data_IF_273450232508
#
_entry.id   IF_273450232508
#
_cell.length_a   1.000
_cell.length_b   1.000
_cell.length_c   1.000
_cell.angle_alpha   90.00
_cell.angle_beta   90.00
_cell.angle_gamma   90.00
#
_symmetry.space_group_name_H-M   'P 1'
#
loop_
_entity.id
_entity.type
_entity.pdbx_description
1 polymer ?
#
# COMPACT_ATOMS: atom_id res chain seq x y z
N UNK A 1 69.01 34.38 26.81
CA UNK A 1 69.38 34.81 25.18
C UNK A 1 69.93 33.34 25.11
N UNK A 2 69.11 32.54 23.94
CA UNK A 2 69.70 31.88 23.34
C UNK A 2 70.30 31.76 22.00
N UNK A 3 71.56 31.29 21.25
CA UNK A 3 71.37 31.71 19.38
C UNK A 3 70.98 31.15 18.94
N UNK A 4 70.06 31.78 17.44
CA UNK A 4 69.46 31.27 16.61
C UNK A 4 70.83 30.90 15.58
N UNK A 5 70.10 29.69 15.00
CA UNK A 5 70.55 28.86 14.31
C UNK A 5 70.19 28.90 13.19
N UNK A 6 70.26 29.08 11.49
CA UNK A 6 69.78 29.11 10.89
C UNK A 6 69.21 27.47 9.68
N UNK A 7 68.31 27.50 9.33
CA UNK A 7 68.00 26.07 9.07
C UNK A 7 68.91 25.36 7.37
N UNK A 8 68.75 24.37 6.91
CA UNK A 8 69.32 23.70 5.66
C UNK A 8 67.99 23.63 5.10
N UNK A 9 68.03 24.57 3.86
CA UNK A 9 67.32 24.21 2.30
C UNK A 9 67.23 22.44 1.97
N UNK A 10 66.17 22.03 1.66
CA UNK A 10 66.82 21.07 0.89
C UNK A 10 64.52 20.50 0.04
N UNK A 11 64.91 20.20 -1.22
CA UNK A 11 63.82 20.20 -1.94
C UNK A 11 62.56 19.60 -2.30
N UNK A 12 61.62 20.28 -2.64
CA UNK A 12 60.78 19.93 -4.02
C UNK A 12 60.68 18.30 -3.74
N UNK A 13 59.42 17.95 -3.58
CA UNK A 13 58.77 16.71 -4.54
C UNK A 13 56.84 16.92 -4.10
N UNK A 14 56.15 16.96 -4.75
CA UNK A 14 54.45 17.18 -4.77
C UNK A 14 53.96 15.93 -4.92
N UNK A 15 52.87 15.39 -3.93
CA UNK A 15 52.51 14.31 -3.84
C UNK A 15 51.34 14.30 -3.64
N UNK A 16 50.43 14.03 -4.60
CA UNK A 16 48.95 12.91 -4.53
C UNK A 16 48.44 14.12 -3.40
N UNK A 17 47.20 14.77 -4.57
CA UNK A 17 45.68 15.09 -4.03
C UNK A 17 44.92 13.28 -4.68
N UNK A 18 44.24 12.69 -3.43
CA UNK A 18 44.16 11.75 -3.86
C UNK A 18 42.37 11.99 -3.95
N UNK A 19 42.44 12.25 -5.00
CA UNK A 19 41.01 12.18 -5.86
C UNK A 19 40.47 9.94 -5.14
N UNK A 20 39.70 10.48 -4.58
CA UNK A 20 38.43 9.31 -3.87
C UNK A 20 37.82 9.61 -5.30
N UNK A 21 37.63 8.96 -6.28
CA UNK A 21 36.92 8.95 -7.45
C UNK A 21 35.44 8.53 -6.72
N UNK A 22 34.43 9.36 -7.45
CA UNK A 22 33.06 8.70 -7.74
C UNK A 22 33.43 7.36 -8.26
N UNK A 23 32.95 6.32 -7.72
CA UNK A 23 32.73 5.01 -8.12
C UNK A 23 31.33 5.04 -9.03
N UNK A 24 31.68 6.17 -10.18
CA UNK A 24 30.24 5.91 -11.07
C UNK A 24 30.01 4.22 -11.21
N UNK A 25 28.99 3.73 -10.45
CA UNK A 25 28.25 2.63 -10.56
C UNK A 25 27.87 2.47 -12.23
N UNK A 26 28.17 1.40 -12.98
CA UNK A 26 28.34 1.83 -14.53
C UNK A 26 26.72 1.67 -14.42
N UNK A 27 26.58 2.10 -15.73
CA UNK A 27 25.11 1.92 -16.98
C UNK A 27 25.19 0.39 -16.63
N UNK A 28 24.23 -0.66 -15.68
CA UNK A 28 23.65 -1.63 -16.33
C UNK A 28 23.10 -1.02 -17.48
N UNK A 29 23.01 -1.67 -18.74
CA UNK A 29 22.04 -1.62 -19.53
C UNK A 29 20.70 -2.20 -19.56
N UNK A 30 19.66 -1.50 -18.99
CA UNK A 30 18.48 -2.17 -18.36
C UNK A 30 18.23 -2.91 -19.85
N UNK A 31 18.05 -4.01 -19.91
CA UNK A 31 17.21 -4.54 -20.87
C UNK A 31 15.49 -3.90 -20.97
N UNK A 32 15.35 -3.34 -22.36
CA UNK A 32 14.45 -2.42 -22.02
C UNK A 32 12.90 -3.30 -22.65
N UNK A 33 12.91 -4.00 -20.64
CA UNK A 33 11.56 -5.16 -20.67
C UNK A 33 9.93 -3.48 -21.13
N UNK A 34 9.29 -4.13 -21.80
CA UNK A 34 7.85 -3.45 -22.22
C UNK A 34 7.11 -2.46 -20.77
N UNK A 35 7.15 -1.44 -20.72
CA UNK A 35 6.71 -0.96 -19.87
C UNK A 35 5.31 -0.94 -20.10
N UNK A 36 4.26 -1.03 -19.27
CA UNK A 36 2.78 -1.17 -19.61
C UNK A 36 2.30 -0.74 -18.24
N UNK A 37 0.97 0.20 -18.44
CA UNK A 37 0.39 0.88 -17.36
C UNK A 37 -1.09 0.11 -17.80
N UNK A 38 -1.37 -0.53 -16.69
CA UNK A 38 -2.58 -1.17 -16.65
C UNK A 38 -3.93 -0.57 -16.11
N UNK A 39 -4.66 -0.28 -16.98
CA UNK A 39 -6.04 0.94 -15.91
C UNK A 39 -7.16 -0.48 -15.98
N UNK A 40 -7.43 -0.18 -14.20
CA UNK A 40 -8.12 -1.67 -13.77
C UNK A 40 -9.80 -0.96 -13.16
N UNK A 41 -10.51 -1.40 -13.44
CA UNK A 41 -11.97 -0.85 -13.49
C UNK A 41 -12.59 -0.45 -12.06
N UNK A 42 -12.19 -1.82 -11.36
CA UNK A 42 -12.69 -1.27 -9.52
C UNK A 42 -11.72 -0.19 -9.30
N UNK A 43 -10.07 0.42 -9.38
CA UNK A 43 -9.62 0.89 -9.00
C UNK A 43 -10.27 2.17 -9.73
N UNK A 44 -10.78 2.03 -10.91
CA UNK A 44 -11.51 3.22 -11.53
C UNK A 44 -12.80 4.40 -10.57
N UNK A 45 -13.26 2.54 -10.65
CA UNK A 45 -14.92 3.18 -9.50
C UNK A 45 -14.55 3.76 -8.40
N UNK A 46 -13.28 2.72 -7.74
CA UNK A 46 -13.49 3.65 -6.62
C UNK A 46 -12.50 5.10 -6.23
N UNK A 47 -11.87 5.23 -6.93
CA UNK A 47 -11.01 6.77 -7.15
C UNK A 47 -12.22 7.69 -7.71
N UNK A 48 -12.48 7.30 -8.99
CA UNK A 48 -13.01 8.17 -9.84
C UNK A 48 -12.35 9.07 -10.71
N UNK A 49 -11.16 8.40 -10.95
CA UNK A 49 -10.05 9.68 -11.79
C UNK A 49 -9.06 8.25 -12.45
N UNK A 50 -9.36 7.89 -13.65
CA UNK A 50 -8.20 6.91 -14.09
C UNK A 50 -6.88 6.63 -13.85
N UNK A 51 -6.29 7.90 -13.95
CA UNK A 51 -4.96 8.47 -13.39
C UNK A 51 -4.42 8.04 -11.90
N UNK A 52 -5.49 8.74 -11.05
CA UNK A 52 -5.28 8.20 -9.92
C UNK A 52 -5.41 6.43 -9.77
N UNK A 53 -6.18 6.06 -10.49
CA UNK A 53 -6.25 4.62 -10.48
C UNK A 53 -5.01 3.70 -10.94
N UNK A 54 -4.30 4.17 -11.94
CA UNK A 54 -3.29 3.74 -12.03
C UNK A 54 -1.83 3.89 -11.20
N UNK A 55 -1.94 4.53 -10.25
CA UNK A 55 -1.00 5.24 -9.44
C UNK A 55 -1.14 3.99 -7.75
N UNK A 56 -2.90 4.00 -7.89
CA UNK A 56 -3.10 3.37 -6.91
C UNK A 56 -2.65 1.53 -7.48
N UNK A 57 -3.18 1.27 -8.76
CA UNK A 57 -2.79 -0.48 -9.08
C UNK A 57 -0.95 -0.08 -8.78
N UNK A 58 -0.15 0.50 -9.34
CA UNK A 58 1.15 0.42 -9.06
C UNK A 58 1.54 0.38 -7.77
N UNK A 59 1.18 1.19 -6.71
CA UNK A 59 0.90 0.64 -5.75
C UNK A 59 0.71 -0.36 -4.65
N UNK A 60 0.00 -0.98 -5.50
CA UNK A 60 -0.53 -2.62 -4.75
C UNK A 60 0.79 -3.25 -5.21
N UNK A 61 1.23 -3.25 -6.85
CA UNK A 61 1.89 -3.95 -7.13
C UNK A 61 3.14 -4.03 -6.84
N UNK A 62 3.59 -2.77 -5.92
CA UNK A 62 4.57 -2.28 -5.11
C UNK A 62 4.85 -3.49 -3.86
N UNK A 63 3.58 -2.86 -3.35
CA UNK A 63 3.37 -3.83 -2.32
C UNK A 63 3.80 -5.09 -2.39
N UNK A 64 3.08 -6.26 -3.46
CA UNK A 64 3.48 -7.61 -3.34
C UNK A 64 4.37 -7.61 -4.05
N UNK A 65 5.78 -6.87 -4.22
CA UNK A 65 7.11 -7.30 -4.31
C UNK A 65 8.28 -6.77 -3.02
N UNK A 66 7.35 -6.69 -1.81
CA UNK A 66 8.18 -6.30 -0.68
C UNK A 66 8.89 -7.43 -0.36
N UNK A 67 10.14 -7.76 0.41
CA UNK A 67 10.56 -9.12 0.77
C UNK A 67 10.07 -9.39 1.83
N UNK A 68 9.31 -8.82 2.38
CA UNK A 68 8.63 -9.18 4.01
C UNK A 68 7.19 -9.28 3.61
N UNK A 69 6.52 -9.76 2.23
CA UNK A 69 4.89 -9.55 2.00
C UNK A 69 4.12 -10.55 2.56
N UNK A 70 4.72 -11.59 3.02
CA UNK A 70 3.75 -12.60 3.94
C UNK A 70 3.65 -11.53 5.15
N UNK A 71 4.83 -11.68 6.11
CA UNK A 71 4.52 -10.58 7.28
C UNK A 71 3.77 -9.35 7.26
N UNK A 72 3.90 -9.04 5.67
CA UNK A 72 3.05 -7.68 5.74
C UNK A 72 1.14 -8.52 5.65
N UNK A 73 1.03 -9.53 5.05
CA UNK A 73 -0.49 -10.09 4.87
C UNK A 73 -0.87 -10.58 6.46
N UNK A 74 -0.21 -11.28 7.66
CA UNK A 74 -0.08 -11.37 8.85
C UNK A 74 -0.39 -10.29 9.81
N UNK A 75 0.24 -9.16 9.17
CA UNK A 75 -0.28 -7.84 10.09
C UNK A 75 -1.51 -6.88 9.96
N UNK A 76 -1.97 -7.55 8.05
CA UNK A 76 -3.12 -6.67 8.07
C UNK A 76 -4.21 -7.72 8.77
N UNK A 77 -4.02 -8.82 8.46
CA UNK A 77 -5.08 -9.80 8.79
C UNK A 77 -5.33 -10.00 10.56
N UNK A 78 -4.21 -9.65 11.10
CA UNK A 78 -4.37 -10.25 12.47
C UNK A 78 -4.58 -9.05 13.52
N UNK A 79 -4.71 -7.36 12.53
CA UNK A 79 -4.95 -6.53 13.30
C UNK A 79 -6.60 -6.72 13.14
N UNK A 80 -7.50 -7.55 12.82
CA UNK A 80 -8.88 -7.74 13.34
C UNK A 80 -9.31 -8.48 14.12
N UNK A 81 -8.02 -9.22 15.42
CA UNK A 81 -8.20 -10.15 16.45
C UNK A 81 -8.33 -9.21 17.27
N UNK A 82 -7.39 -8.45 17.20
CA UNK A 82 -7.38 -7.01 18.62
C UNK A 82 -8.37 -6.02 18.55
N UNK A 83 -9.57 -6.25 18.55
CA UNK A 83 -10.38 -5.05 18.75
C UNK A 83 -10.57 -4.38 20.25
N UNK A 84 -9.74 -4.42 21.40
CA UNK A 84 -9.53 -3.11 21.81
C UNK A 84 -8.86 -2.14 21.63
N UNK A 85 -8.69 -1.00 22.44
CA UNK A 85 -8.13 -0.30 21.77
C UNK A 85 -6.72 -0.18 22.36
N UNK A 86 -5.51 0.01 22.20
CA UNK A 86 -4.30 0.88 22.09
C UNK A 86 -4.47 2.15 22.01
N UNK A 87 -4.23 3.34 22.57
CA UNK A 87 -4.09 4.84 22.61
C UNK A 87 -3.13 4.72 21.39
N UNK A 88 -2.54 4.21 21.15
CA UNK A 88 -1.47 4.26 20.21
C UNK A 88 -1.71 3.29 18.76
N UNK A 89 -1.86 4.16 17.45
CA UNK A 89 -2.08 3.39 16.35
C UNK A 89 -1.07 2.18 16.12
N UNK A 90 -1.15 1.34 15.78
CA UNK A 90 -0.39 -0.43 15.48
C UNK A 90 0.79 0.46 14.62
N UNK A 91 2.12 0.30 15.22
CA UNK A 91 3.25 0.62 14.93
C UNK A 91 3.93 -0.45 13.41
N UNK A 92 3.16 -0.31 12.64
CA UNK A 92 3.03 -1.34 11.55
C UNK A 92 4.90 -1.24 10.50
N UNK A 93 5.25 -2.68 10.96
CA UNK A 93 6.46 -2.68 10.36
C UNK A 93 6.99 -3.56 9.63
N UNK A 94 6.05 -4.19 8.71
CA UNK A 94 6.03 -4.77 7.38
C UNK A 94 5.39 -4.02 5.68
N UNK A 95 6.11 -4.68 4.69
CA UNK A 95 4.87 -3.69 4.17
C UNK A 95 5.25 -2.36 3.11
N UNK A 96 6.52 -2.03 3.56
CA UNK A 96 6.67 -0.32 3.43
C UNK A 96 8.08 -0.39 2.64
N UNK A 97 7.37 0.00 1.54
CA UNK A 97 9.20 0.26 0.65
C UNK A 97 9.19 2.05 -0.30
N UNK A 98 10.31 1.90 -0.59
CA UNK A 98 10.46 3.10 -0.79
C UNK A 98 10.58 3.38 -2.41
N UNK A 99 9.89 4.82 -2.29
CA UNK A 99 10.39 5.28 -3.89
C UNK A 99 10.33 6.72 -4.16
N UNK A 100 10.94 7.29 -5.08
CA UNK A 100 11.06 8.69 -5.04
C UNK A 100 9.77 8.94 -5.76
N UNK A 101 9.43 10.03 -6.65
CA UNK A 101 8.24 10.69 -7.06
C UNK A 101 8.43 10.47 -8.31
N UNK A 102 9.88 10.62 -9.00
CA UNK A 102 10.36 10.31 -10.28
C UNK A 102 10.27 9.18 -10.78
N UNK A 103 10.74 8.05 -9.67
CA UNK A 103 10.52 6.62 -10.12
C UNK A 103 9.42 6.34 -10.41
N UNK A 104 8.55 6.87 -9.25
CA UNK A 104 6.91 6.45 -9.34
C UNK A 104 6.11 6.91 -11.23
N UNK A 105 6.81 8.10 -11.02
CA UNK A 105 6.30 8.76 -12.33
C UNK A 105 6.76 8.29 -13.57
N UNK A 106 7.84 7.46 -13.87
CA UNK A 106 8.65 6.84 -14.78
C UNK A 106 8.09 5.28 -14.77
N UNK A 107 7.62 4.95 -13.90
CA UNK A 107 7.17 3.87 -13.95
C UNK A 107 5.30 3.56 -13.92
N UNK A 108 4.85 4.56 -14.24
CA UNK A 108 3.35 4.63 -13.91
C UNK A 108 3.02 5.33 -15.64
N UNK A 109 3.79 6.15 -16.42
CA UNK A 109 3.87 6.45 -17.61
C UNK A 109 2.95 7.55 -17.57
N UNK A 110 2.20 8.16 -16.40
CA UNK A 110 1.24 9.19 -16.56
C UNK A 110 1.30 10.67 -17.06
N UNK A 111 3.12 10.52 -17.61
CA UNK A 111 3.77 12.15 -18.05
C UNK A 111 3.27 13.40 -17.42
N UNK A 112 2.62 13.19 -15.98
CA UNK A 112 2.44 14.54 -14.90
C UNK A 112 3.59 14.98 -14.41
N UNK A 113 3.23 16.30 -14.24
CA UNK A 113 4.27 17.05 -13.36
C UNK A 113 4.57 16.68 -12.33
N UNK A 114 5.94 16.49 -11.75
CA UNK A 114 5.53 15.74 -9.99
C UNK A 114 4.95 16.69 -8.73
N UNK A 115 4.46 18.07 -9.34
CA UNK A 115 3.37 18.36 -8.31
C UNK A 115 2.07 17.55 -8.38
N UNK A 116 1.78 17.85 -9.83
CA UNK A 116 0.50 17.10 -9.77
C UNK A 116 0.24 15.24 -9.16
N UNK A 117 1.50 14.49 -9.30
CA UNK A 117 2.05 13.29 -9.10
C UNK A 117 1.73 12.75 -7.55
N UNK A 118 2.00 14.23 -6.84
CA UNK A 118 2.09 14.41 -5.05
C UNK A 118 0.70 14.38 -4.68
N UNK A 119 -0.10 15.33 -5.51
CA UNK A 119 -1.81 15.31 -5.55
C UNK A 119 -2.45 14.57 -5.58
N UNK A 120 -2.17 13.34 -6.72
CA UNK A 120 -2.65 11.87 -6.37
C UNK A 120 -2.31 11.16 -5.20
N UNK A 121 -0.66 10.73 -4.71
CA UNK A 121 -0.54 10.78 -3.95
C UNK A 121 -1.48 10.50 -2.15
N UNK A 122 -1.19 12.41 -2.23
CA UNK A 122 -2.14 12.37 -0.87
C UNK A 122 -3.57 12.42 -1.39
N UNK A 123 -4.23 11.96 -2.44
CA UNK A 123 -5.07 12.08 -2.30
C UNK A 123 -5.68 10.80 -1.60
N UNK A 124 -5.14 9.68 -2.36
CA UNK A 124 -4.70 7.97 -1.76
C UNK A 124 -4.55 8.11 -0.60
N UNK A 125 -3.67 8.84 0.34
CA UNK A 125 -2.89 8.91 2.05
C UNK A 125 -4.60 9.42 2.56
N UNK A 126 -5.33 10.32 1.63
CA UNK A 126 -6.60 11.22 2.63
C UNK A 126 -7.71 10.12 2.40
N UNK A 127 -7.48 9.45 1.64
CA UNK A 127 -8.81 8.04 1.72
C UNK A 127 -8.18 7.08 2.28
N UNK A 128 -7.01 6.93 3.01
CA UNK A 128 -6.66 5.99 3.72
C UNK A 128 -6.34 4.33 3.28
N UNK A 129 -6.01 4.52 1.92
CA UNK A 129 -5.71 2.79 0.93
C UNK A 129 -4.43 3.30 1.16
N UNK A 130 -3.55 4.65 1.22
CA UNK A 130 -1.64 4.48 1.20
C UNK A 130 -1.60 5.11 2.81
N UNK A 131 -0.60 4.78 3.61
CA UNK A 131 0.51 5.26 4.19
C UNK A 131 1.36 5.59 3.62
N UNK A 132 2.05 6.67 4.54
CA UNK A 132 3.48 7.48 4.48
C UNK A 132 3.98 7.54 5.72
N UNK A 133 5.40 6.89 5.80
CA UNK A 133 6.11 7.53 6.72
C UNK A 133 7.60 8.18 6.01
N UNK A 134 8.30 8.69 6.82
CA UNK A 134 9.95 9.17 6.74
C UNK A 134 10.62 7.96 7.58
N UNK A 135 11.62 7.37 7.09
CA UNK A 135 12.65 6.46 7.45
C UNK A 135 13.02 6.45 9.06
N UNK A 136 12.36 5.92 9.60
CA UNK A 136 12.48 5.67 11.19
C UNK A 136 13.96 5.41 11.67
N UNK A 137 14.75 4.90 10.86
CA UNK A 137 15.90 4.42 11.06
C UNK A 137 16.78 5.61 10.70
N UNK A 138 16.86 6.32 9.82
CA UNK A 138 17.67 7.66 9.64
C UNK A 138 17.16 8.66 9.03
N UNK A 139 16.78 9.64 10.05
CA UNK A 139 16.28 10.72 10.09
C UNK A 139 16.73 11.80 8.73
N UNK A 140 18.04 11.82 8.60
CA UNK A 140 19.02 12.22 7.19
C UNK A 140 18.18 11.97 6.39
N UNK A 141 17.71 10.85 6.13
CA UNK A 141 17.39 10.39 5.04
C UNK A 141 15.49 10.79 4.28
N UNK A 142 15.55 11.46 3.77
CA UNK A 142 14.33 11.97 3.39
C UNK A 142 13.66 11.49 1.94
N UNK A 143 14.09 9.73 2.14
CA UNK A 143 13.07 9.04 1.42
C UNK A 143 11.76 8.68 1.70
N UNK A 144 10.21 9.03 1.53
CA UNK A 144 9.48 8.73 1.53
C UNK A 144 9.40 7.25 1.44
N UNK A 145 8.54 6.29 2.57
CA UNK A 145 8.34 5.04 2.24
C UNK A 145 6.57 5.01 2.05
N UNK A 146 6.47 3.98 1.31
CA UNK A 146 4.93 3.68 1.13
C UNK A 146 4.44 2.21 1.56
N UNK A 147 3.06 2.42 2.68
CA UNK A 147 2.47 1.20 2.76
C UNK A 147 0.92 1.24 1.77
N UNK A 148 0.73 0.19 1.55
CA UNK A 148 -0.69 0.15 1.05
C UNK A 148 -1.40 -0.26 2.28
N UNK A 149 -2.91 0.07 2.42
CA UNK A 149 -3.61 -0.59 3.82
C UNK A 149 -4.88 -1.31 2.45
N UNK A 150 -4.39 -2.69 2.51
CA UNK A 150 -4.58 -3.81 1.76
C UNK A 150 -6.24 -4.07 2.64
N UNK A 151 -6.41 -4.55 3.72
CA UNK A 151 -7.97 -4.26 4.59
C UNK A 151 -8.66 -3.20 4.24
N UNK A 152 -8.77 -2.16 3.80
CA UNK A 152 -9.13 -0.86 3.64
C UNK A 152 -9.48 -1.06 2.10
N UNK A 153 -8.46 -0.85 1.81
CA UNK A 153 -8.78 -0.73 0.32
C UNK A 153 -9.89 -1.76 -0.48
N UNK A 154 -9.47 -3.45 0.01
CA UNK A 154 -10.58 -4.40 -0.07
C UNK A 154 -11.87 -4.08 0.53
N UNK A 155 -11.61 -3.67 1.99
CA UNK A 155 -13.31 -3.56 2.35
C UNK A 155 -14.07 -2.25 1.37
N UNK A 156 -13.45 -1.40 0.88
CA UNK A 156 -14.06 -0.36 -0.07
C UNK A 156 -14.52 -0.49 -1.10
N UNK A 157 -13.54 -1.25 -2.16
CA UNK A 157 -13.61 -2.45 -3.30
C UNK A 157 -14.90 -2.94 -3.01
N UNK A 158 -14.98 -4.35 -2.27
CA UNK A 158 -16.06 -4.74 -1.80
C UNK A 158 -17.78 -3.91 -1.76
N UNK A 159 -17.60 -2.90 -0.84
CA UNK A 159 -19.07 -2.05 -0.99
C UNK A 159 -19.25 -1.47 -2.35
N UNK A 160 -18.66 -1.35 -3.42
CA UNK A 160 -18.46 -1.10 -4.99
C UNK A 160 -18.98 -2.79 -5.60
N UNK A 161 -18.92 -3.61 -5.09
CA UNK A 161 -19.24 -4.66 -5.52
C UNK A 161 -18.18 -5.33 -6.19
N UNK A 162 -16.43 -5.28 -6.11
CA UNK A 162 -15.65 -5.47 -6.23
C UNK A 162 -14.71 -6.21 -5.43
N UNK A 163 -13.70 -7.52 -6.38
CA UNK A 163 -13.12 -7.95 -5.30
C UNK A 163 -11.29 -7.73 -5.76
N UNK A 164 -10.37 -7.65 -4.98
CA UNK A 164 -9.37 -7.41 -5.23
C UNK A 164 -8.62 -8.49 -5.77
N UNK A 165 -8.74 -8.69 -7.20
CA UNK A 165 -8.26 -9.84 -7.77
C UNK A 165 -6.67 -10.48 -7.63
N UNK A 166 -5.69 -9.58 -6.94
CA UNK A 166 -4.54 -9.13 -7.91
C UNK A 166 -3.49 -10.49 -7.14
N UNK A 167 -3.85 -10.97 -6.27
CA UNK A 167 -2.79 -12.07 -5.55
C UNK A 167 -4.45 -13.23 -5.01
N UNK A 168 -3.66 -14.48 -5.26
CA UNK A 168 -4.66 -15.73 -5.16
C UNK A 168 -4.53 -15.95 -3.70
N UNK A 169 -3.01 -15.44 -3.29
CA UNK A 169 -3.03 -15.47 -1.29
C UNK A 169 -4.22 -14.88 -0.76
N UNK A 170 -4.35 -13.54 -1.07
CA UNK A 170 -5.38 -12.61 -0.72
C UNK A 170 -7.21 -13.18 -0.72
N UNK A 171 -7.58 -13.86 -1.85
CA UNK A 171 -8.89 -14.69 -2.02
C UNK A 171 -9.23 -15.24 -0.84
N UNK A 172 -8.12 -15.72 0.28
CA UNK A 172 -8.58 -16.18 1.84
C UNK A 172 -9.45 -14.75 2.89
N UNK A 173 -8.88 -13.80 2.78
CA UNK A 173 -9.24 -12.73 3.25
C UNK A 173 -10.52 -12.16 3.16
N UNK A 174 -11.11 -12.52 1.98
CA UNK A 174 -12.51 -12.17 1.76
C UNK A 174 -13.57 -13.44 2.19
N UNK A 175 -13.39 -14.70 2.30
CA UNK A 175 -14.26 -15.68 2.75
C UNK A 175 -14.86 -15.13 4.29
N UNK A 176 -13.43 -14.51 5.17
CA UNK A 176 -13.79 -14.57 6.60
C UNK A 176 -14.86 -13.57 6.73
N UNK A 177 -15.24 -12.31 5.54
CA UNK A 177 -16.14 -11.17 5.93
C UNK A 177 -17.22 -11.31 5.89
N UNK A 178 -17.69 -12.86 4.49
CA UNK A 178 -18.79 -13.04 4.02
C UNK A 178 -19.46 -13.56 5.36
N UNK A 179 -18.81 -14.75 6.08
CA UNK A 179 -19.66 -15.11 7.07
C UNK A 179 -20.27 -14.00 8.34
N UNK A 180 -19.78 -12.88 8.39
CA UNK A 180 -19.95 -11.83 9.19
C UNK A 180 -21.48 -11.71 9.03
N UNK A 181 -21.91 -11.08 8.20
CA UNK A 181 -22.70 -10.30 7.44
C UNK A 181 -23.88 -11.13 7.31
N UNK A 182 -24.12 -12.09 7.27
CA UNK A 182 -25.30 -12.95 7.15
C UNK A 182 -25.47 -13.44 8.26
N UNK A 183 -25.49 -13.48 9.35
CA UNK A 183 -25.96 -14.26 10.79
C UNK A 183 -26.57 -12.87 11.67
N UNK A 184 -26.84 -12.09 10.74
CA UNK A 184 -27.57 -10.54 11.89
C UNK A 184 -29.09 -10.78 11.43
N UNK A 185 -29.78 -11.28 10.38
CA UNK A 185 -31.23 -11.21 10.55
C UNK A 185 -31.59 -12.48 10.28
N UNK A 186 -31.96 -13.23 11.72
CA UNK A 186 -33.62 -14.02 11.80
C UNK A 186 -34.10 -13.87 12.75
N UNK A 187 -34.38 -12.84 13.05
CA UNK A 187 -35.22 -12.71 14.29
C UNK A 187 -36.62 -12.35 13.79
N UNK A 188 -37.50 -13.61 13.86
CA UNK A 188 -38.98 -14.02 13.03
C UNK A 188 -39.76 -12.91 13.31
N UNK A 189 -40.61 -12.69 12.32
CA UNK A 189 -42.03 -12.58 12.81
C UNK A 189 -42.40 -13.65 12.88
N UNK A 190 -43.61 -13.98 13.87
CA UNK A 190 -44.39 -14.88 13.95
C UNK A 190 -45.83 -14.20 13.28
N UNK A 191 -46.22 -15.38 12.90
CA UNK A 191 -47.91 -15.08 12.77
C UNK A 191 -48.35 -16.56 12.91
N UNK A 192 -49.44 -17.17 13.49
CA UNK A 192 -50.63 -18.19 13.80
C UNK A 192 -50.81 -18.81 12.68
N UNK A 193 -50.61 -20.01 12.60
CA UNK A 193 -51.25 -20.89 11.68
C UNK A 193 -52.28 -21.61 12.45
N UNK A 194 -53.61 -21.56 11.92
CA UNK A 194 -54.86 -22.23 13.01
C UNK A 194 -54.44 -23.29 12.63
N UNK A 195 -55.09 -24.42 13.62
CA UNK A 195 -55.48 -25.57 13.67
C UNK A 195 -56.60 -26.71 12.64
N UNK A 196 -56.38 -27.25 11.98
CA UNK A 196 -57.31 -28.88 11.41
C UNK A 196 -58.35 -28.59 12.82
N UNK A 197 -59.35 -28.97 11.88
CA UNK A 197 -60.60 -30.39 11.95
C UNK A 197 -61.77 -30.03 11.05
N UNK A 198 -62.27 -30.48 9.99
CA UNK A 198 -63.47 -31.57 10.03
C UNK A 198 -64.65 -31.46 10.43
N UNK A 199 -65.63 -31.14 10.03
CA UNK A 199 -66.16 -31.90 9.62
C UNK A 199 -67.34 -31.21 9.28
N UNK A 200 -68.58 -31.37 8.36
CA UNK A 200 -69.71 -31.76 7.79
C UNK A 200 -70.94 -30.50 8.35
N UNK A 201 -71.73 -29.89 7.72
CA UNK A 201 -73.30 -30.35 6.69
C UNK A 201 -73.98 -29.44 5.86
N UNK A 202 -74.21 -29.79 5.28
CA UNK A 202 -75.78 -28.69 4.35
C UNK A 202 -75.85 -27.21 4.23
N UNK A 203 -75.97 -27.54 2.83
CA UNK A 203 -77.53 -26.42 2.09
C UNK A 203 -78.52 -26.12 3.55
N UNK A 204 -79.36 -25.19 2.58
CA UNK A 204 -79.31 -24.36 1.41
C UNK A 204 -79.57 -22.67 1.42
N UNK A 205 -80.30 -21.93 0.86
CA UNK A 205 -80.68 -21.52 -0.40
C UNK A 205 -79.79 -20.77 -1.43
#
# INVERSE_FOLDING_TARGET
MKPFVPAPHLSHVPGLLSNRGKLCKGHKNKEDSLKVAVIREEFVTLTNDSRMAVVLGHLVEESSRVPDFNLFIEEETSSLETASPPTDQPTFQHGWFCKTIQELLDETLLHVTGVTFRRYLNFLVGRGWVRTRTNPRNRWDRRTQYRVNLRKLCADLQKRGYTLSVFESYESLFHSQKECSEKGALSKPCLPSETETSSLKERPL
#
